data_IF_801861357128
#
_entry.id   IF_801861357128
#
_cell.length_a   1.000
_cell.length_b   1.000
_cell.length_c   1.000
_cell.angle_alpha   90.00
_cell.angle_beta   90.00
_cell.angle_gamma   90.00
#
_symmetry.space_group_name_H-M   'P 1'
#
loop_
_entity.id
_entity.type
_entity.pdbx_description
1 polymer ?
#
# COMPACT_ATOMS: atom_id res chain seq x y z
N UNK A 1 -22.81 12.78 -11.90
CA UNK A 1 -23.26 11.52 -12.34
C UNK A 1 -22.52 10.55 -10.93
N UNK A 2 -22.78 9.43 -11.18
CA UNK A 2 -22.68 8.29 -10.54
C UNK A 2 -22.02 6.91 -11.54
N UNK A 3 -20.56 6.72 -11.47
CA UNK A 3 -20.55 4.92 -11.95
C UNK A 3 -20.38 3.95 -11.77
N UNK A 4 -21.28 3.14 -12.38
CA UNK A 4 -21.63 1.46 -12.04
C UNK A 4 -20.70 0.50 -12.16
N UNK A 5 -20.31 -0.29 -11.67
CA UNK A 5 -19.68 -0.83 -12.62
C UNK A 5 -20.65 -2.91 -12.27
N UNK A 6 -20.17 -3.84 -13.31
CA UNK A 6 -20.88 -4.23 -13.73
C UNK A 6 -19.77 -5.56 -13.39
N UNK A 7 -20.58 -6.85 -12.59
CA UNK A 7 -19.94 -8.28 -12.21
C UNK A 7 -20.52 -8.71 -11.02
N UNK A 8 -19.82 -9.57 -10.45
CA UNK A 8 -19.99 -10.50 -9.18
C UNK A 8 -19.83 -9.08 -8.11
N UNK A 9 -19.63 -8.62 -8.11
CA UNK A 9 -19.06 -7.15 -7.47
C UNK A 9 -20.00 -5.66 -8.17
N UNK A 10 -21.03 -5.84 -8.72
CA UNK A 10 -21.87 -4.78 -9.28
C UNK A 10 -22.10 -3.70 -7.63
N UNK A 11 -21.95 -2.41 -8.88
CA UNK A 11 -22.47 -1.71 -7.56
C UNK A 11 -21.89 0.02 -7.92
N UNK A 12 -21.77 1.09 -7.70
CA UNK A 12 -21.66 2.27 -7.57
C UNK A 12 -20.42 2.53 -6.77
N UNK A 13 -19.34 3.03 -7.64
CA UNK A 13 -17.78 3.12 -7.41
C UNK A 13 -17.18 4.30 -7.45
N UNK A 14 -18.01 5.29 -8.04
CA UNK A 14 -17.20 6.93 -7.91
C UNK A 14 -18.76 7.85 -8.21
N UNK A 15 -18.17 9.04 -7.80
CA UNK A 15 -19.02 10.54 -8.88
C UNK A 15 -18.26 11.16 -9.68
N UNK A 16 -18.58 11.25 -10.47
CA UNK A 16 -17.85 12.09 -11.70
C UNK A 16 -19.02 13.27 -11.82
N UNK A 17 -18.29 13.99 -12.40
CA UNK A 17 -18.86 15.45 -13.24
C UNK A 17 -18.60 15.27 -15.01
N UNK A 18 -19.75 15.31 -15.63
CA UNK A 18 -19.35 15.51 -17.24
C UNK A 18 -19.12 16.70 -17.86
N UNK A 19 -18.29 16.65 -18.38
CA UNK A 19 -17.21 18.12 -18.88
C UNK A 19 -17.44 19.06 -19.94
N UNK A 20 -18.01 18.26 -20.97
CA UNK A 20 -18.05 18.89 -22.40
C UNK A 20 -19.71 17.87 -22.89
N UNK A 21 -21.02 18.58 -23.89
CA UNK A 21 -21.71 18.06 -24.75
C UNK A 21 -21.20 17.34 -25.44
N UNK A 22 -22.10 16.07 -25.74
CA UNK A 22 -21.82 14.67 -26.38
C UNK A 22 -21.06 15.15 -28.21
N UNK A 23 -19.94 14.89 -28.00
CA UNK A 23 -19.28 15.25 -29.20
C UNK A 23 -18.47 13.41 -30.20
N UNK A 24 -18.07 13.85 -31.36
CA UNK A 24 -17.68 12.77 -32.11
C UNK A 24 -15.91 12.59 -31.12
N UNK A 25 -15.98 11.72 -30.35
CA UNK A 25 -14.43 11.57 -29.41
C UNK A 25 -13.64 10.54 -30.81
N UNK A 26 -12.66 10.99 -30.86
CA UNK A 26 -11.28 9.95 -31.27
C UNK A 26 -10.74 9.49 -30.21
N UNK A 27 -10.48 7.89 -30.40
CA UNK A 27 -9.51 7.34 -29.19
C UNK A 27 -7.91 7.54 -29.27
N UNK A 28 -7.44 8.21 -27.83
CA UNK A 28 -6.15 8.56 -27.97
C UNK A 28 -5.69 7.28 -28.29
N UNK A 29 -4.26 7.18 -28.65
CA UNK A 29 -3.71 5.97 -28.53
C UNK A 29 -3.50 5.15 -27.02
N UNK A 30 -3.23 5.54 -25.87
CA UNK A 30 -3.29 5.32 -24.74
C UNK A 30 -4.23 4.83 -24.30
N UNK A 31 -5.53 5.33 -24.77
CA UNK A 31 -7.36 4.47 -24.22
C UNK A 31 -7.55 3.28 -25.34
N UNK A 32 -6.95 2.81 -26.23
CA UNK A 32 -7.16 1.88 -27.51
C UNK A 32 -7.21 0.63 -26.58
N UNK A 33 -6.24 0.43 -25.74
CA UNK A 33 -6.11 -1.26 -25.26
C UNK A 33 -7.96 -1.45 -24.39
N UNK A 34 -8.12 -0.21 -24.25
CA UNK A 34 -9.74 -0.11 -22.92
C UNK A 34 -10.59 0.03 -23.81
N UNK A 35 -10.51 -0.17 -25.14
CA UNK A 35 -11.84 -0.30 -25.67
C UNK A 35 -12.17 -1.69 -26.46
N UNK A 36 -13.88 -2.21 -26.11
CA UNK A 36 -14.31 -3.16 -26.43
C UNK A 36 -14.63 -2.69 -27.86
N UNK A 37 -14.99 -2.37 -28.17
CA UNK A 37 -15.18 -2.24 -29.64
C UNK A 37 -14.03 -1.42 -30.67
N UNK A 38 -13.35 -1.67 -31.86
CA UNK A 38 -12.68 -0.94 -32.58
C UNK A 38 -13.40 0.11 -33.62
N UNK A 39 -14.29 0.20 -33.20
CA UNK A 39 -14.84 1.74 -33.58
C UNK A 39 -14.04 3.13 -33.45
N UNK A 40 -13.64 3.69 -34.67
CA UNK A 40 -12.79 4.74 -34.22
C UNK A 40 -13.04 5.86 -33.70
N UNK A 41 -14.67 6.08 -34.03
CA UNK A 41 -15.11 7.11 -33.92
C UNK A 41 -16.57 6.82 -33.56
N UNK A 42 -16.68 7.45 -31.94
CA UNK A 42 -17.98 7.33 -31.68
C UNK A 42 -18.79 8.73 -30.88
N UNK A 43 -19.70 8.64 -30.64
CA UNK A 43 -20.27 10.50 -29.45
C UNK A 43 -20.16 10.15 -28.50
N UNK A 44 -19.29 11.13 -27.45
CA UNK A 44 -18.54 10.69 -26.65
C UNK A 44 -18.44 12.00 -25.55
N UNK A 45 -18.42 11.68 -23.77
CA UNK A 45 -18.05 12.63 -23.19
C UNK A 45 -17.08 12.58 -22.19
N UNK A 46 -16.18 13.67 -22.28
CA UNK A 46 -15.28 13.79 -21.73
C UNK A 46 -15.79 14.07 -19.86
N UNK A 47 -15.34 12.42 -18.94
CA UNK A 47 -15.70 12.74 -17.25
C UNK A 47 -14.39 13.03 -16.40
N UNK A 48 -14.95 13.67 -15.60
CA UNK A 48 -13.99 14.28 -14.60
C UNK A 48 -14.25 13.60 -13.43
N UNK A 49 -13.26 12.91 -13.02
CA UNK A 49 -13.92 11.78 -11.60
C UNK A 49 -13.49 12.89 -10.49
N UNK A 50 -14.53 13.37 -9.75
CA UNK A 50 -14.37 14.20 -8.45
C UNK A 50 -14.00 12.88 -7.35
N UNK A 51 -14.72 11.80 -7.17
CA UNK A 51 -14.14 11.30 -5.99
C UNK A 51 -14.73 9.90 -6.15
N UNK A 52 -13.53 9.09 -6.45
CA UNK A 52 -13.95 7.80 -5.82
C UNK A 52 -14.73 7.23 -4.70
N UNK A 53 -15.36 5.99 -4.46
CA UNK A 53 -15.65 6.35 -3.36
C UNK A 53 -14.92 4.93 -2.21
N UNK A 54 -14.84 4.88 -1.25
CA UNK A 54 -13.83 4.64 -0.25
C UNK A 54 -14.35 3.08 0.11
N UNK A 55 -15.82 2.84 0.09
CA UNK A 55 -15.92 1.89 0.27
C UNK A 55 -17.43 1.89 -1.12
N UNK A 56 -17.24 1.16 -1.95
CA UNK A 56 -18.45 0.97 -3.33
C UNK A 56 -19.52 0.51 -2.19
N UNK A 57 -20.86 1.23 -3.12
CA UNK A 57 -22.22 0.79 -2.80
C UNK A 57 -22.54 -0.36 -3.87
N UNK A 58 -22.44 -1.88 -2.86
CA UNK A 58 -22.63 -2.52 -3.72
C UNK A 58 -24.13 -2.64 -4.11
N UNK A 59 -24.62 -3.48 -5.49
CA UNK A 59 -25.83 -4.11 -4.96
C UNK A 59 -26.91 -4.37 -4.51
N UNK A 60 -26.38 -4.91 -3.76
CA UNK A 60 -26.76 -5.27 -2.42
C UNK A 60 -27.11 -4.55 -1.56
N UNK A 61 -26.48 -3.38 -0.79
CA UNK A 61 -27.27 -2.28 -0.13
C UNK A 61 -28.13 -1.32 -1.08
N UNK A 62 -28.12 -1.22 -2.28
CA UNK A 62 -29.05 -0.54 -3.22
C UNK A 62 -30.40 -0.95 -3.45
N UNK A 63 -30.31 -2.73 -2.97
CA UNK A 63 -31.54 -3.19 -3.03
C UNK A 63 -32.26 -3.43 -1.97
N UNK A 64 -31.47 -3.34 -0.51
CA UNK A 64 -32.49 -3.13 0.61
C UNK A 64 -32.32 -1.99 1.33
N UNK A 65 -32.64 -1.08 0.09
CA UNK A 65 -32.56 0.81 0.37
C UNK A 65 -34.50 0.68 -0.18
N UNK A 66 -34.83 1.17 0.55
CA UNK A 66 -36.47 1.21 0.41
C UNK A 66 -36.50 2.50 -1.10
N UNK A 67 -35.84 2.97 -1.12
CA UNK A 67 -35.81 4.23 -2.33
C UNK A 67 -34.79 3.71 -3.64
N UNK A 68 -33.78 3.09 -3.25
CA UNK A 68 -32.60 2.61 -4.13
C UNK A 68 -33.13 1.65 -4.80
N UNK A 69 -33.50 0.95 -4.88
CA UNK A 69 -34.37 -0.90 -5.40
C UNK A 69 -35.38 -0.10 -6.48
N UNK A 70 -35.78 1.06 -6.72
CA UNK A 70 -36.77 1.39 -7.54
C UNK A 70 -35.58 2.06 -8.72
N UNK A 71 -34.39 2.41 -8.43
CA UNK A 71 -33.09 2.48 -9.93
C UNK A 71 -33.55 2.35 -10.58
N UNK A 72 -33.97 2.82 -12.11
CA UNK A 72 -33.71 1.47 -13.30
C UNK A 72 -32.30 0.94 -13.76
N UNK A 73 -31.85 1.05 -12.92
CA UNK A 73 -30.34 0.22 -13.65
C UNK A 73 -30.77 -1.05 -12.80
N UNK A 74 -31.51 -1.41 -11.58
CA UNK A 74 -31.78 -2.13 -11.21
C UNK A 74 -33.18 -3.30 -11.68
N UNK A 75 -33.98 -2.36 -12.08
CA UNK A 75 -35.39 -2.55 -12.35
C UNK A 75 -35.48 -3.30 -13.75
N UNK A 76 -34.60 -2.22 -14.91
CA UNK A 76 -34.44 -2.57 -16.38
C UNK A 76 -32.75 -2.27 -17.18
N UNK A 77 -31.83 -2.77 -16.80
CA UNK A 77 -30.49 -3.34 -17.28
C UNK A 77 -30.43 -3.02 -18.08
N UNK A 78 -31.02 -2.25 -19.34
CA UNK A 78 -30.88 -2.90 -20.98
C UNK A 78 -30.26 -1.53 -21.85
N UNK A 79 -29.12 -0.33 -20.49
CA UNK A 79 -28.77 0.08 -21.22
C UNK A 79 -27.50 1.06 -20.87
N UNK A 80 -26.79 1.86 -20.84
CA UNK A 80 -25.25 2.44 -20.27
C UNK A 80 -25.33 3.81 -19.12
N UNK A 81 -26.39 4.01 -19.78
CA UNK A 81 -26.85 5.41 -18.94
C UNK A 81 -28.37 5.47 -18.12
N UNK A 82 -28.70 5.71 -16.95
CA UNK A 82 -29.48 5.89 -16.21
C UNK A 82 -29.79 6.98 -15.80
N UNK A 83 -31.17 7.71 -15.50
CA UNK A 83 -31.26 8.85 -14.77
C UNK A 83 -31.50 8.17 -13.32
N UNK A 84 -31.35 9.27 -12.54
CA UNK A 84 -31.27 9.24 -10.98
C UNK A 84 -32.70 10.73 -10.48
N UNK A 85 -33.38 10.07 -9.69
CA UNK A 85 -33.97 11.56 -9.44
C UNK A 85 -33.41 12.06 -7.89
N UNK A 86 -34.12 13.22 -7.81
CA UNK A 86 -33.38 13.52 -6.26
C UNK A 86 -33.56 13.28 -5.33
N UNK A 87 -34.51 12.20 -4.97
CA UNK A 87 -34.96 11.82 -3.53
C UNK A 87 -33.79 10.10 -3.68
N UNK A 88 -33.55 9.77 -4.70
CA UNK A 88 -31.92 8.79 -5.27
C UNK A 88 -30.85 9.63 -4.82
N UNK A 89 -30.50 10.42 -5.16
CA UNK A 89 -29.33 11.34 -5.27
C UNK A 89 -29.01 11.74 -3.78
N UNK A 90 -30.14 11.73 -2.91
CA UNK A 90 -30.07 12.15 -1.47
C UNK A 90 -29.87 11.18 -0.57
N UNK A 91 -30.47 9.76 -1.42
CA UNK A 91 -30.35 8.57 -0.50
C UNK A 91 -28.83 7.90 -0.76
N UNK A 92 -28.26 8.16 -1.78
CA UNK A 92 -27.02 7.73 -2.32
C UNK A 92 -25.36 8.63 -1.99
N UNK A 93 -25.74 9.97 -1.45
CA UNK A 93 -25.29 10.45 -0.74
C UNK A 93 -25.01 10.11 0.48
N UNK A 94 -26.36 9.78 1.35
CA UNK A 94 -26.49 10.28 2.94
C UNK A 94 -25.00 8.35 2.63
N UNK A 95 -25.80 7.62 1.90
CA UNK A 95 -24.90 6.04 2.04
C UNK A 95 -23.15 6.36 1.75
N UNK A 96 -22.94 6.97 0.73
CA UNK A 96 -21.71 7.78 0.74
C UNK A 96 -20.98 8.36 2.19
N UNK A 97 -21.73 9.41 2.90
CA UNK A 97 -21.53 9.88 3.97
C UNK A 97 -21.51 9.01 5.40
N UNK A 98 -22.10 7.89 5.69
CA UNK A 98 -22.29 6.64 6.67
C UNK A 98 -21.20 5.34 6.53
N UNK A 99 -21.16 5.73 5.05
CA UNK A 99 -19.48 4.92 4.68
C UNK A 99 -18.11 5.11 5.06
N UNK A 100 -18.01 6.51 4.97
CA UNK A 100 -16.81 7.25 5.26
C UNK A 100 -16.46 7.15 6.36
N UNK A 101 -17.50 7.48 7.56
CA UNK A 101 -17.52 7.64 9.07
C UNK A 101 -17.51 6.27 9.59
N UNK A 102 -18.06 5.03 8.96
CA UNK A 102 -17.42 3.64 9.42
C UNK A 102 -15.88 3.46 8.94
N UNK A 103 -15.53 4.22 8.02
CA UNK A 103 -14.33 4.02 7.85
C UNK A 103 -12.79 4.50 8.75
N UNK A 104 -13.36 5.58 9.33
CA UNK A 104 -12.80 7.01 10.18
C UNK A 104 -12.79 5.87 11.96
N UNK A 105 -13.42 4.79 11.89
CA UNK A 105 -14.24 4.43 13.05
C UNK A 105 -12.57 2.86 13.25
N UNK A 106 -12.74 2.13 12.15
CA UNK A 106 -11.77 0.86 11.83
C UNK A 106 -11.14 1.10 11.14
N UNK A 107 -9.96 1.49 11.31
CA UNK A 107 -8.37 1.76 11.14
C UNK A 107 -7.76 0.59 11.80
N UNK A 108 -8.51 -0.72 12.09
CA UNK A 108 -7.81 -2.11 13.06
C UNK A 108 -8.34 -2.95 12.41
N UNK A 109 -7.79 -4.20 11.72
CA UNK A 109 -8.37 -5.39 11.29
C UNK A 109 -9.27 -5.88 10.06
N UNK A 110 -8.58 -6.77 9.31
CA UNK A 110 -9.62 -8.02 8.36
C UNK A 110 -10.28 -7.23 6.69
N UNK A 111 -9.31 -7.64 5.93
CA UNK A 111 -9.59 -8.57 4.75
C UNK A 111 -10.78 -8.50 3.54
N UNK A 112 -10.16 -8.80 2.25
CA UNK A 112 -10.87 -8.55 1.39
C UNK A 112 -11.42 -8.25 0.33
N UNK A 113 -9.90 -8.12 -1.01
CA UNK A 113 -10.39 -8.05 -2.12
C UNK A 113 -10.69 -6.79 -3.43
N UNK A 114 -9.84 -6.48 -4.06
CA UNK A 114 -9.68 -5.82 -5.11
C UNK A 114 -9.97 -3.99 -5.41
N UNK A 115 -8.95 -4.13 -5.89
CA UNK A 115 -8.89 -2.19 -6.05
C UNK A 115 -9.07 -1.47 -4.78
N UNK A 116 -8.02 -1.69 -4.01
CA UNK A 116 -7.47 -0.84 -2.92
C UNK A 116 -6.88 0.37 -3.76
N UNK A 117 -7.74 1.84 -3.99
CA UNK A 117 -7.57 3.32 -3.99
C UNK A 117 -6.78 4.00 -2.58
N UNK A 118 -5.82 3.72 -2.80
CA UNK A 118 -5.00 4.20 -1.74
C UNK A 118 -4.61 5.80 -1.84
N UNK A 119 -5.30 6.72 -0.83
CA UNK A 119 -5.27 8.22 -0.99
C UNK A 119 -3.92 8.56 -0.73
N UNK A 120 -3.10 9.24 -1.45
CA UNK A 120 -1.77 10.14 -1.08
C UNK A 120 -1.70 10.62 0.08
N UNK A 121 -0.55 10.54 1.12
CA UNK A 121 -0.34 10.84 2.03
C UNK A 121 -0.19 12.64 2.16
N UNK A 122 -0.42 12.88 2.95
CA UNK A 122 -0.04 14.55 3.32
C UNK A 122 1.56 14.92 2.73
N UNK A 123 1.66 15.72 2.30
CA UNK A 123 2.94 16.16 2.12
C UNK A 123 3.78 16.67 3.55
N UNK A 124 4.85 16.16 3.65
CA UNK A 124 6.08 16.68 4.71
C UNK A 124 7.06 16.88 4.07
N UNK A 125 7.49 18.00 4.13
CA UNK A 125 8.42 18.73 3.48
C UNK A 125 9.75 18.38 4.27
N UNK A 126 11.29 18.58 3.41
CA UNK A 126 12.25 18.26 3.89
C UNK A 126 12.08 19.47 4.85
N UNK A 127 12.05 20.75 5.00
CA UNK A 127 12.66 21.70 5.98
C UNK A 127 11.42 21.21 7.06
N UNK A 128 10.42 20.52 6.92
CA UNK A 128 9.49 20.34 8.46
C UNK A 128 10.86 19.37 9.19
N UNK A 129 10.68 18.79 8.38
CA UNK A 129 12.02 17.38 8.60
C UNK A 129 13.26 17.43 9.24
N UNK A 130 13.94 18.81 8.98
CA UNK A 130 14.68 19.50 9.52
C UNK A 130 14.70 20.24 10.72
N UNK A 131 13.22 20.73 10.65
CA UNK A 131 12.93 22.06 12.09
C UNK A 131 12.39 20.95 12.94
N UNK A 132 11.86 19.13 13.32
CA UNK A 132 11.65 18.65 13.84
C UNK A 132 12.97 18.15 14.46
N UNK A 133 13.93 17.35 14.02
CA UNK A 133 14.50 16.42 14.08
C UNK A 133 16.15 17.39 14.36
N UNK A 134 16.62 18.62 14.27
CA UNK A 134 17.40 19.19 14.24
C UNK A 134 18.52 18.88 13.06
N UNK A 135 18.67 17.84 12.50
CA UNK A 135 19.21 17.90 11.61
C UNK A 135 18.82 18.84 10.42
N UNK A 136 20.23 19.24 9.69
CA UNK A 136 20.62 19.91 8.39
C UNK A 136 19.69 19.63 7.12
N UNK A 137 19.39 20.62 6.22
CA UNK A 137 18.46 19.66 4.77
C UNK A 137 19.50 19.25 3.98
N UNK A 138 20.43 19.77 4.51
CA UNK A 138 22.16 18.71 3.73
C UNK A 138 22.09 17.44 4.18
N UNK A 139 22.12 16.98 5.26
CA UNK A 139 22.53 16.19 5.75
C UNK A 139 21.39 15.00 5.29
N UNK A 140 20.11 15.41 5.52
CA UNK A 140 19.03 14.73 5.17
C UNK A 140 18.56 14.25 3.85
N UNK A 141 18.95 15.20 2.79
CA UNK A 141 18.82 15.16 1.52
C UNK A 141 20.23 14.39 0.96
N UNK A 142 21.49 14.68 1.72
CA UNK A 142 22.23 13.00 1.61
C UNK A 142 21.85 11.70 1.78
N UNK A 143 21.52 12.02 2.94
CA UNK A 143 20.94 10.60 3.84
C UNK A 143 19.81 10.11 2.53
N UNK A 144 18.21 10.64 2.01
CA UNK A 144 17.60 10.73 1.56
C UNK A 144 17.85 10.23 0.02
N UNK A 145 18.99 10.56 -0.59
CA UNK A 145 19.72 10.17 -1.95
C UNK A 145 20.13 8.65 -1.77
N UNK A 146 20.69 8.70 -0.63
CA UNK A 146 21.23 7.10 -0.44
C UNK A 146 20.80 5.63 -0.16
N UNK A 147 19.35 6.25 0.50
CA UNK A 147 17.96 5.79 0.76
C UNK A 147 17.50 4.95 -0.98
N UNK A 148 16.89 6.33 -1.20
CA UNK A 148 16.75 5.89 -2.77
C UNK A 148 17.45 4.98 -3.55
N UNK A 149 18.61 5.24 -3.80
CA UNK A 149 19.53 4.55 -4.46
C UNK A 149 19.84 3.21 -4.19
N UNK A 150 20.35 3.34 -2.88
CA UNK A 150 20.43 1.85 -2.27
C UNK A 150 19.18 0.84 -1.59
N UNK A 151 18.09 1.53 -1.63
CA UNK A 151 16.88 0.71 -0.80
C UNK A 151 17.00 0.63 0.23
N UNK A 152 17.87 0.73 1.15
CA UNK A 152 18.17 0.52 2.55
C UNK A 152 18.75 1.36 3.16
N UNK A 153 19.39 1.99 4.57
CA UNK A 153 20.31 2.26 5.35
C UNK A 153 19.83 2.08 7.02
N UNK A 154 21.15 2.24 7.33
CA UNK A 154 20.88 1.90 8.84
C UNK A 154 21.53 3.32 9.52
N UNK A 155 20.83 3.71 10.33
CA UNK A 155 21.47 4.97 11.70
C UNK A 155 21.89 3.95 12.95
N UNK A 156 23.39 4.33 12.59
CA UNK A 156 23.79 3.88 14.45
C UNK A 156 24.43 4.94 14.91
N UNK A 157 24.17 5.23 16.42
CA UNK A 157 24.36 5.75 17.16
C UNK A 157 24.34 5.67 18.59
N UNK A 158 24.89 6.15 20.11
CA UNK A 158 24.91 6.36 21.23
C UNK A 158 23.24 5.83 21.49
N UNK A 159 22.55 5.29 22.53
CA UNK A 159 21.76 5.25 22.85
C UNK A 159 20.75 6.52 23.17
N UNK A 160 19.67 6.70 23.45
CA UNK A 160 18.94 8.20 22.98
C UNK A 160 19.42 9.34 22.26
N UNK A 161 19.08 8.72 21.11
CA UNK A 161 19.91 10.41 20.35
C UNK A 161 18.99 10.23 19.13
N UNK A 162 17.42 9.93 19.60
CA UNK A 162 16.32 9.73 18.43
C UNK A 162 16.24 9.13 17.16
N UNK A 163 17.29 8.28 17.32
CA UNK A 163 17.56 7.36 15.52
C UNK A 163 16.28 6.90 15.32
N UNK A 164 15.60 5.88 15.93
CA UNK A 164 14.11 5.73 15.48
C UNK A 164 13.28 7.15 14.93
N UNK A 165 13.04 8.07 16.37
CA UNK A 165 12.20 9.59 16.00
C UNK A 165 12.55 9.64 14.19
N UNK A 166 14.12 10.11 14.24
CA UNK A 166 14.81 10.28 12.80
C UNK A 166 13.98 9.87 11.79
N UNK A 167 14.44 8.27 11.73
CA UNK A 167 14.14 7.11 10.58
C UNK A 167 12.42 7.03 10.38
N UNK A 168 11.35 7.72 11.35
CA UNK A 168 9.84 7.96 10.97
C UNK A 168 10.01 9.27 10.71
N UNK A 169 10.47 10.50 10.57
CA UNK A 169 10.45 11.26 10.22
C UNK A 169 10.60 11.57 9.11
N UNK A 170 12.14 11.14 8.52
CA UNK A 170 12.70 10.66 6.83
C UNK A 170 11.56 9.51 6.19
N UNK A 171 11.09 8.33 6.80
CA UNK A 171 9.46 7.65 6.50
C UNK A 171 8.73 8.54 6.24
N UNK A 172 8.38 9.13 6.89
CA UNK A 172 6.97 10.34 6.48
C UNK A 172 7.17 10.82 5.33
N UNK A 173 8.69 11.87 5.55
CA UNK A 173 9.31 12.58 4.01
C UNK A 173 8.94 11.32 2.53
N UNK A 174 9.85 10.28 3.09
CA UNK A 174 9.74 9.42 1.39
C UNK A 174 8.17 8.87 1.38
N UNK A 175 7.27 8.86 2.15
CA UNK A 175 6.47 8.27 1.65
C UNK A 175 5.41 9.56 1.48
N UNK A 176 5.70 10.70 1.41
CA UNK A 176 4.77 12.32 1.13
C UNK A 176 4.50 12.43 -0.20
N UNK A 177 3.34 12.70 -0.60
CA UNK A 177 2.40 13.05 -1.69
C UNK A 177 2.21 11.92 -2.60
N UNK A 178 3.10 10.34 -1.93
CA UNK A 178 2.30 9.50 -3.16
C UNK A 178 1.41 8.39 -1.76
N UNK A 179 1.31 7.21 -2.22
CA UNK A 179 0.30 6.59 -1.77
C UNK A 179 1.00 5.31 -0.94
N UNK A 180 2.45 5.22 -1.06
CA UNK A 180 3.45 4.61 0.12
C UNK A 180 2.53 4.46 1.99
N UNK A 181 3.48 3.50 2.84
CA UNK A 181 3.13 3.59 4.10
C UNK A 181 4.15 3.28 4.62
N UNK A 182 4.51 3.23 6.17
CA UNK A 182 5.88 3.07 6.66
C UNK A 182 4.96 1.98 7.76
N UNK A 183 5.92 1.24 7.85
CA UNK A 183 5.75 0.33 9.36
C UNK A 183 7.16 -0.01 9.92
N UNK A 184 6.85 0.24 11.54
CA UNK A 184 7.54 0.00 12.46
C UNK A 184 7.41 -1.47 13.09
N UNK A 185 8.59 -2.14 13.17
CA UNK A 185 9.01 -3.00 13.76
C UNK A 185 10.25 -3.02 14.41
N UNK A 186 10.34 -3.74 15.85
CA UNK A 186 11.41 -3.98 16.78
C UNK A 186 11.86 -5.34 16.86
N UNK A 187 13.45 -5.17 16.61
CA UNK A 187 13.70 -6.86 16.98
C UNK A 187 14.40 -7.10 18.24
N UNK A 188 14.21 -8.31 18.80
CA UNK A 188 14.49 -8.73 20.13
C UNK A 188 14.94 -10.02 20.20
N UNK A 189 15.64 -10.29 20.83
CA UNK A 189 16.78 -11.99 20.55
C UNK A 189 16.37 -12.81 20.45
N UNK A 190 14.73 -12.96 20.71
CA UNK A 190 14.06 -14.17 20.43
C UNK A 190 13.39 -14.13 18.45
N UNK A 191 14.03 -12.95 18.04
CA UNK A 191 13.32 -12.89 16.56
C UNK A 191 13.92 -13.73 15.43
N UNK A 192 13.08 -14.60 14.87
CA UNK A 192 13.67 -15.65 13.93
C UNK A 192 13.32 -15.63 12.59
N UNK A 193 13.34 -16.28 12.14
CA UNK A 193 13.87 -16.15 10.09
C UNK A 193 11.97 -16.64 10.39
N UNK A 194 10.92 -17.34 10.60
CA UNK A 194 9.42 -17.72 10.99
C UNK A 194 8.68 -16.06 10.98
N UNK A 195 9.32 -15.74 11.94
CA UNK A 195 8.67 -14.42 12.40
C UNK A 195 8.84 -13.12 11.09
N UNK A 196 9.83 -13.05 10.40
CA UNK A 196 10.36 -11.85 9.48
C UNK A 196 9.66 -12.52 8.10
N UNK A 197 10.00 -13.74 7.65
CA UNK A 197 9.51 -14.04 6.52
C UNK A 197 8.63 -15.14 6.30
N UNK A 198 8.95 -16.58 6.66
CA UNK A 198 7.74 -16.87 6.65
C UNK A 198 7.95 -18.14 7.89
N UNK A 199 6.60 -18.67 8.36
CA UNK A 199 6.60 -19.97 8.85
C UNK A 199 5.38 -20.89 8.74
N UNK A 200 5.89 -22.14 8.90
CA UNK A 200 4.98 -23.60 8.34
C UNK A 200 4.00 -23.24 9.65
N UNK A 201 2.62 -23.29 9.37
CA UNK A 201 2.11 -23.97 10.82
C UNK A 201 0.76 -25.05 10.16
N UNK A 202 1.09 -25.95 11.44
CA UNK A 202 -0.44 -27.23 11.09
C UNK A 202 -1.41 -26.44 11.49
N UNK A 203 -2.42 -27.18 10.72
CA UNK A 203 -3.37 -26.85 10.50
C UNK A 203 -4.19 -28.06 10.25
N UNK A 204 -6.11 -27.85 10.52
CA UNK A 204 -6.67 -29.10 10.25
C UNK A 204 -8.09 -28.53 8.97
N UNK A 205 -7.97 -29.27 8.20
CA UNK A 205 -8.79 -28.63 7.24
C UNK A 205 -10.13 -29.19 7.50
N UNK A 206 -10.96 -28.92 6.95
CA UNK A 206 -12.32 -29.18 7.05
C UNK A 206 -13.22 -30.38 6.88
N UNK A 207 -11.75 -31.89 7.01
CA UNK A 207 -12.46 -32.95 6.75
C UNK A 207 -10.98 -33.64 7.98
N UNK A 208 -10.77 -32.90 8.77
CA UNK A 208 -10.15 -33.51 9.97
C UNK A 208 -8.79 -33.65 9.96
N UNK A 209 -8.11 -34.07 8.21
CA UNK A 209 -6.79 -33.88 8.29
C UNK A 209 -5.88 -32.73 8.55
N UNK A 210 -5.09 -33.71 8.95
CA UNK A 210 -3.25 -32.36 8.73
C UNK A 210 -2.97 -31.61 7.87
N UNK A 211 -2.94 -30.23 7.40
CA UNK A 211 -2.30 -29.54 6.67
C UNK A 211 -1.46 -28.23 7.43
N UNK A 212 -0.23 -28.09 6.22
CA UNK A 212 0.66 -27.59 6.67
C UNK A 212 0.36 -26.45 5.98
N UNK A 213 0.48 -24.86 6.04
CA UNK A 213 0.02 -23.97 5.89
C UNK A 213 0.56 -22.69 6.00
N UNK A 214 1.64 -22.19 4.54
CA UNK A 214 2.48 -21.41 4.87
C UNK A 214 1.81 -20.17 5.32
N UNK A 215 2.32 -19.25 5.94
CA UNK A 215 2.06 -18.10 6.63
C UNK A 215 3.20 -16.87 6.27
N UNK A 216 3.18 -15.70 5.66
CA UNK A 216 3.84 -14.87 5.38
C UNK A 216 4.14 -14.64 6.91
N UNK A 217 5.45 -14.47 7.14
CA UNK A 217 6.07 -13.23 8.37
C UNK A 217 6.14 -11.72 7.73
N UNK A 218 6.25 -11.15 8.75
CA UNK A 218 6.52 -9.17 8.75
C UNK A 218 6.77 -8.81 7.56
N UNK A 219 8.25 -9.13 7.18
CA UNK A 219 8.52 -8.62 5.83
C UNK A 219 7.70 -9.16 4.54
N UNK A 220 7.21 -10.08 4.20
CA UNK A 220 6.28 -10.65 3.04
C UNK A 220 5.23 -10.40 3.28
N UNK A 221 4.41 -9.58 4.60
CA UNK A 221 3.30 -9.29 4.30
C UNK A 221 3.59 -7.62 4.01
N UNK A 222 4.98 -7.61 4.47
CA UNK A 222 4.88 -5.71 3.86
C UNK A 222 4.81 -5.31 2.91
N UNK A 223 5.63 -6.50 1.95
CA UNK A 223 6.25 -6.24 0.46
C UNK A 223 4.71 -6.55 -0.48
N UNK A 224 3.98 -7.74 0.30
CA UNK A 224 2.63 -8.06 -0.90
C UNK A 224 1.83 -6.61 -0.73
N UNK A 225 1.73 -5.60 0.70
CA UNK A 225 0.85 -4.80 0.76
C UNK A 225 1.37 -3.61 -0.38
N UNK A 226 3.18 -3.56 -0.28
CA UNK A 226 3.80 -2.74 -0.77
C UNK A 226 3.38 -2.88 -2.05
N UNK A 227 3.62 -3.81 -3.19
CA UNK A 227 3.25 -4.29 -4.62
C UNK A 227 1.96 -4.16 -4.40
N UNK A 228 0.89 -3.49 -4.04
CA UNK A 228 -0.66 -2.93 -4.21
C UNK A 228 -0.30 -1.58 -4.53
N UNK A 229 0.70 -0.70 -3.98
CA UNK A 229 1.12 0.61 -4.15
C UNK A 229 2.44 1.23 -5.31
N UNK A 230 1.86 2.32 -6.06
CA UNK A 230 3.04 3.00 -6.50
C UNK A 230 4.46 3.87 -5.51
N UNK A 231 3.75 4.18 -4.36
CA UNK A 231 4.64 5.15 -3.45
C UNK A 231 5.47 4.55 -3.27
N UNK A 232 6.44 5.22 -2.40
CA UNK A 232 7.77 4.48 -1.41
C UNK A 232 6.93 3.73 -0.58
N UNK A 233 7.24 2.60 0.01
CA UNK A 233 7.03 2.07 1.56
C UNK A 233 8.42 1.85 1.70
N UNK A 234 7.89 2.39 3.16
CA UNK A 234 9.11 1.88 4.30
C UNK A 234 8.68 1.02 5.35
N UNK A 235 9.74 -0.05 5.30
CA UNK A 235 9.70 -0.79 6.98
C UNK A 235 11.30 -0.25 7.66
N UNK A 236 10.66 0.06 8.69
CA UNK A 236 11.54 0.62 10.04
C UNK A 236 11.73 -0.58 10.73
N UNK A 237 13.04 -1.25 10.98
CA UNK A 237 13.60 -2.25 11.72
C UNK A 237 14.03 -1.57 12.75
N UNK A 238 13.70 -1.27 14.29
CA UNK A 238 14.58 -1.00 15.28
C UNK A 238 15.24 -1.66 15.70
N UNK A 239 16.19 -1.42 16.61
CA UNK A 239 17.19 -2.43 17.33
C UNK A 239 17.67 -3.40 16.80
N UNK A 240 17.75 -3.44 15.46
CA UNK A 240 18.25 -4.45 14.21
C UNK A 240 19.51 -5.08 14.76
N UNK A 241 20.06 -5.06 15.59
CA UNK A 241 21.25 -5.22 16.08
C UNK A 241 20.90 -6.94 17.23
N UNK A 242 19.83 -6.73 17.72
CA UNK A 242 19.81 -6.92 18.84
C UNK A 242 18.96 -9.02 18.67
N UNK A 243 18.49 -9.25 16.87
CA UNK A 243 18.49 -10.18 16.85
C UNK A 243 19.40 -10.89 16.13
N UNK A 244 20.27 -12.36 15.82
CA UNK A 244 20.83 -12.86 14.59
C UNK A 244 20.17 -12.42 13.33
N UNK A 245 21.01 -11.12 12.43
CA UNK A 245 20.36 -11.04 11.66
C UNK A 245 20.51 -12.07 10.02
N UNK A 246 21.79 -12.49 10.31
CA UNK A 246 21.93 -13.56 9.36
C UNK A 246 20.69 -15.10 9.10
N UNK A 247 20.61 -15.42 10.42
CA UNK A 247 19.21 -16.17 10.68
C UNK A 247 18.03 -15.51 10.39
N UNK A 248 17.69 -14.36 10.79
CA UNK A 248 16.06 -13.76 10.52
C UNK A 248 16.32 -12.97 9.44
N UNK A 249 16.89 -12.66 8.24
CA UNK A 249 16.98 -11.96 6.43
C UNK A 249 17.27 -13.67 6.12
N UNK A 250 18.13 -14.48 6.95
CA UNK A 250 17.92 -15.69 5.81
C UNK A 250 18.37 -15.60 4.02
N UNK A 251 17.99 -15.43 3.00
CA UNK A 251 17.83 -15.67 1.44
C UNK A 251 18.25 -14.06 1.15
N UNK A 252 16.99 -13.13 2.23
CA UNK A 252 17.13 -11.60 1.57
C UNK A 252 18.38 -11.05 1.75
N UNK A 253 19.08 -11.55 2.57
CA UNK A 253 20.93 -10.98 2.28
C UNK A 253 21.51 -10.81 1.00
N UNK A 254 20.47 -12.09 0.14
CA UNK A 254 21.23 -11.72 -1.28
C UNK A 254 20.34 -10.82 -1.88
N UNK A 255 18.74 -11.02 -1.51
CA UNK A 255 18.66 -9.91 -2.24
C UNK A 255 18.29 -8.55 -1.85
N UNK A 256 19.01 -7.94 -0.90
CA UNK A 256 19.29 -6.62 -0.30
C UNK A 256 20.22 -6.21 -0.95
N UNK A 257 21.24 -6.87 -1.52
CA UNK A 257 22.49 -6.74 -3.09
C UNK A 257 21.48 -6.72 -3.95
N UNK A 258 20.68 -7.73 -4.50
CA UNK A 258 20.74 -7.74 -6.06
C UNK A 258 18.87 -7.84 -5.97
N UNK A 259 18.03 -6.47 -5.53
CA UNK A 259 16.94 -6.31 -5.77
C UNK A 259 16.09 -6.74 -6.71
N UNK A 260 16.30 -7.10 -8.24
CA UNK A 260 15.80 -7.16 -9.46
C UNK A 260 15.73 -8.46 -9.61
N UNK A 261 16.79 -9.61 -8.62
CA UNK A 261 16.40 -11.04 -8.84
C UNK A 261 14.86 -11.79 -7.85
N UNK A 262 14.91 -12.41 -8.61
CA UNK A 262 13.87 -12.99 -8.01
C UNK A 262 14.15 -14.78 -7.53
N UNK A 263 14.26 -15.12 -6.22
CA UNK A 263 14.97 -16.19 -5.43
C UNK A 263 14.09 -17.13 -5.09
N UNK A 264 14.40 -18.35 -4.86
CA UNK A 264 13.42 -19.71 -4.42
C UNK A 264 14.07 -19.46 -2.92
N UNK A 265 12.67 -19.61 -1.89
CA UNK A 265 12.47 -19.25 -0.54
C UNK A 265 13.11 -21.01 0.04
N UNK A 266 13.57 -21.00 1.47
CA UNK A 266 13.74 -22.41 1.58
C UNK A 266 12.45 -23.24 2.48
N UNK A 267 11.54 -22.75 2.53
CA UNK A 267 10.09 -23.76 2.62
C UNK A 267 9.43 -23.71 1.30
N UNK A 268 9.26 -22.23 0.59
CA UNK A 268 8.46 -22.64 -0.91
C UNK A 268 8.37 -21.27 -1.55
N UNK A 269 7.86 -21.56 -2.63
CA UNK A 269 7.59 -20.45 -3.73
C UNK A 269 9.32 -19.96 -3.86
N UNK A 270 9.05 -18.63 -4.39
CA UNK A 270 10.08 -17.66 -5.03
C UNK A 270 9.47 -16.04 -4.56
N UNK A 271 10.30 -15.52 -3.94
CA UNK A 271 10.46 -14.45 -3.64
C UNK A 271 11.18 -12.72 -4.26
N UNK A 272 10.86 -12.12 -4.80
CA UNK A 272 11.42 -10.57 -4.99
C UNK A 272 10.97 -9.13 -3.99
N UNK A 273 11.94 -8.60 -3.75
CA UNK A 273 11.72 -7.43 -2.63
C UNK A 273 10.94 -6.28 -3.96
N UNK A 274 10.10 -5.87 -4.11
CA UNK A 274 9.52 -4.66 -4.75
C UNK A 274 10.17 -3.52 -4.57
N UNK A 275 10.27 -2.80 -6.19
CA UNK A 275 11.24 -2.07 -6.15
C UNK A 275 10.77 -0.48 -5.48
N UNK A 276 9.55 -0.01 -4.65
CA UNK A 276 9.28 1.03 -3.88
C UNK A 276 9.83 0.78 -2.54
N UNK A 277 10.02 -0.34 -2.23
CA UNK A 277 10.29 -0.84 -0.95
C UNK A 277 11.63 -0.52 -0.30
N UNK A 278 11.67 0.26 1.04
CA UNK A 278 13.02 1.03 1.29
C UNK A 278 13.00 0.58 3.41
N UNK A 279 13.77 -0.09 3.57
CA UNK A 279 14.31 -0.53 4.79
C UNK A 279 15.82 0.30 5.48
N UNK A 280 14.80 0.79 6.34
CA UNK A 280 15.53 1.49 6.98
C UNK A 280 15.83 0.97 8.70
N UNK A 281 17.47 0.76 9.02
CA UNK A 281 17.93 -0.12 10.72
C UNK A 281 17.71 1.04 11.18
N UNK A 282 17.66 0.73 12.38
CA UNK A 282 18.23 1.41 13.85
C UNK A 282 18.98 0.76 14.60
N UNK A 283 20.17 1.23 15.01
CA UNK A 283 21.10 0.37 15.51
C UNK A 283 21.93 1.09 16.79
N UNK A 284 22.09 0.66 18.13
CA UNK A 284 22.67 1.18 18.97
C UNK A 284 24.39 0.87 18.92
N UNK A 285 25.65 1.57 19.39
CA UNK A 285 26.54 1.41 19.11
C UNK A 285 27.00 0.69 20.09
N UNK A 286 26.67 0.56 21.36
CA UNK A 286 26.59 -0.31 22.25
C UNK A 286 26.80 -1.71 22.22
N UNK A 287 25.97 -2.24 21.25
CA UNK A 287 25.65 -3.89 20.98
C UNK A 287 26.85 -4.14 20.34
N UNK A 288 27.94 -4.45 20.92
CA UNK A 288 28.69 -5.01 19.83
C UNK A 288 29.22 -6.27 19.31
N UNK A 289 28.26 -6.73 19.32
CA UNK A 289 28.69 -8.52 19.04
C UNK A 289 27.97 -8.72 16.90
N UNK A 290 27.56 -8.43 16.08
CA UNK A 290 27.18 -8.90 14.64
C UNK A 290 27.06 -7.59 13.89
N UNK A 291 28.08 -6.73 13.65
CA UNK A 291 28.16 -5.36 13.15
C UNK A 291 28.81 -5.85 11.60
N UNK A 292 29.39 -6.80 11.84
CA UNK A 292 30.83 -6.40 10.51
C UNK A 292 30.38 -7.14 9.15
N UNK A 293 29.82 -8.16 8.84
CA UNK A 293 29.29 -8.97 7.71
C UNK A 293 28.21 -8.17 7.01
N UNK A 294 26.86 -7.07 7.92
CA UNK A 294 25.83 -6.40 7.24
C UNK A 294 26.24 -4.73 7.00
N UNK A 295 27.53 -4.73 7.80
CA UNK A 295 27.97 -3.40 7.22
C UNK A 295 28.49 -2.92 5.86
N UNK A 296 28.62 -4.54 5.07
CA UNK A 296 29.35 -4.09 3.63
C UNK A 296 27.87 -3.95 2.55
N UNK A 297 26.98 -3.88 3.04
CA UNK A 297 25.56 -4.23 1.81
C UNK A 297 24.83 -3.32 2.36
N UNK A 298 25.03 -2.41 3.48
CA UNK A 298 24.42 -1.44 4.35
C UNK A 298 24.73 -0.06 3.64
N UNK A 299 23.95 0.89 3.60
CA UNK A 299 24.87 2.35 3.42
C UNK A 299 24.53 2.96 5.03
N UNK A 300 26.14 2.80 5.28
CA UNK A 300 25.80 3.57 7.00
C UNK A 300 25.76 5.24 7.01
N UNK A 301 24.75 5.45 7.90
CA UNK A 301 24.35 6.65 8.25
C UNK A 301 25.44 6.89 9.60
N UNK A 302 25.88 7.81 10.17
CA UNK A 302 26.64 8.31 11.06
C UNK A 302 25.93 9.35 11.99
N UNK A 303 25.53 9.23 12.95
CA UNK A 303 24.58 10.05 13.53
C UNK A 303 25.63 10.61 15.57
#
# INVERSE_FOLDING_TARGET
MYLWEAGEKSGIVTTATVLIEPEMVQATPEEEPYFIAREIERVGVWLKIEAILPKRILRKDILDHPVLKEMLIIRQANGTNFPVTADQEEAIEALIQSKEQIKAVYDDETMEDDHTFFSPNPEYSLAECAEETGVSEEELSKWIRVIQSKGQAIFYGPPGTGKTYLAQRLAKHLIGDGNGFQKLIQFHPAYAYEDFIQEIRPAVNRHGQLEYKLTPGRFMEFCQEAEKRNGICVLIVDEINRANLTRVFGELMYLLEYRDRNIPLSCSGHFTIPQNVRIIGTMNTADRSIALVFLTILVQVIM
#
